data_IF_115773895282
#
_entry.id   IF_115773895282
#
_cell.length_a   1.000
_cell.length_b   1.000
_cell.length_c   1.000
_cell.angle_alpha   90.00
_cell.angle_beta   90.00
_cell.angle_gamma   90.00
#
_symmetry.space_group_name_H-M   'P 1'
#
loop_
_entity.id
_entity.type
_entity.pdbx_description
1 polymer ?
#
# COMPACT_ATOMS: atom_id res chain seq x y z
N UNK A 1 37.05 5.84 -2.99
CA UNK A 1 36.62 5.07 -1.72
C UNK A 1 35.33 5.60 -1.41
N UNK A 2 34.30 5.37 -2.00
CA UNK A 2 33.02 5.53 -1.54
C UNK A 2 31.70 4.61 -1.19
N UNK A 3 32.51 3.71 -0.19
CA UNK A 3 31.77 2.63 0.41
C UNK A 3 30.63 3.41 1.19
N UNK A 4 29.51 3.40 0.54
CA UNK A 4 28.27 4.10 1.27
C UNK A 4 27.32 2.68 1.36
N UNK A 5 27.70 1.56 2.55
CA UNK A 5 26.25 1.12 2.53
C UNK A 5 25.27 1.13 3.11
N UNK A 6 24.21 1.67 1.85
CA UNK A 6 22.45 1.57 2.64
C UNK A 6 22.11 0.28 2.45
N UNK A 7 22.43 -0.63 2.87
CA UNK A 7 21.63 -1.26 3.66
C UNK A 7 19.93 -1.07 4.16
N UNK A 8 20.06 -2.35 3.63
CA UNK A 8 18.40 -2.84 4.23
C UNK A 8 17.12 -2.46 4.72
N UNK A 9 16.83 -1.85 3.67
CA UNK A 9 15.08 -1.04 4.11
C UNK A 9 14.39 -1.11 2.88
N UNK A 10 14.47 -1.58 1.79
CA UNK A 10 14.09 -1.07 0.62
C UNK A 10 12.41 -1.60 0.29
N UNK A 11 12.30 -2.75 1.33
CA UNK A 11 10.97 -3.71 0.61
C UNK A 11 9.69 -3.05 1.82
N UNK A 12 10.47 -2.13 3.42
CA UNK A 12 9.58 -1.99 4.01
C UNK A 12 8.83 -0.69 3.64
N UNK A 13 9.83 0.16 3.31
CA UNK A 13 9.16 1.49 3.03
C UNK A 13 8.65 1.39 1.01
N UNK A 14 8.49 0.72 0.32
CA UNK A 14 7.61 0.83 -0.12
C UNK A 14 6.40 -0.44 -0.57
N UNK A 15 6.34 -1.18 1.02
CA UNK A 15 4.94 -1.93 1.27
C UNK A 15 4.08 -0.73 2.03
N UNK A 16 4.85 0.55 2.73
CA UNK A 16 4.29 1.28 3.12
C UNK A 16 3.21 2.19 2.37
N UNK A 17 4.65 2.85 1.59
CA UNK A 17 4.05 3.45 0.16
C UNK A 17 2.85 3.36 -0.51
N UNK A 18 2.75 1.70 -0.74
CA UNK A 18 1.30 0.90 -1.73
C UNK A 18 0.78 0.99 -1.02
N UNK A 19 0.70 0.76 0.37
CA UNK A 19 -0.58 0.52 1.28
C UNK A 19 -1.58 2.08 1.68
N UNK A 20 -0.28 3.43 1.60
CA UNK A 20 -1.30 4.83 1.93
C UNK A 20 -1.34 4.89 0.76
N UNK A 21 -1.24 4.30 -0.85
CA UNK A 21 -1.70 4.86 -1.86
C UNK A 21 -3.33 4.41 -1.89
N UNK A 22 -3.28 2.65 -1.86
CA UNK A 22 -4.31 1.80 -1.49
C UNK A 22 -5.56 2.71 -0.75
N UNK A 23 -5.16 2.83 -0.04
CA UNK A 23 -5.95 3.83 1.56
C UNK A 23 -6.55 5.20 0.78
N UNK A 24 -6.03 5.83 0.13
CA UNK A 24 -6.45 6.99 -0.33
C UNK A 24 -6.79 6.86 -1.48
N UNK A 25 -6.44 5.86 -2.63
CA UNK A 25 -7.96 5.47 -3.19
C UNK A 25 -8.87 4.77 -2.85
N UNK A 26 -8.72 3.62 -2.18
CA UNK A 26 -10.29 3.57 -1.44
C UNK A 26 -11.39 4.49 -0.90
N UNK A 27 -10.57 5.24 -0.15
CA UNK A 27 -11.05 5.97 0.48
C UNK A 27 -11.65 7.51 0.17
N UNK A 28 -11.60 7.63 -0.92
CA UNK A 28 -11.78 8.06 -2.31
C UNK A 28 -13.23 7.82 -3.04
N UNK A 29 -13.66 6.58 -2.99
CA UNK A 29 -14.46 5.23 -3.58
C UNK A 29 -14.27 4.74 -4.55
N UNK A 30 -12.52 4.95 -5.13
CA UNK A 30 -12.24 3.85 -6.10
C UNK A 30 -12.49 2.32 -6.12
N UNK A 31 -12.70 1.96 -7.33
CA UNK A 31 -12.79 0.35 -7.57
C UNK A 31 -11.21 -0.48 -7.46
N UNK A 32 -11.87 -2.10 -6.74
CA UNK A 32 -10.41 -2.65 -6.55
C UNK A 32 -9.97 -2.64 -7.35
N UNK A 33 -10.45 -3.41 -8.65
CA UNK A 33 -9.50 -3.36 -9.88
C UNK A 33 -8.71 -2.05 -10.46
N UNK A 34 -9.44 -1.08 -10.19
CA UNK A 34 -8.87 0.53 -10.58
C UNK A 34 -7.91 0.72 -9.66
N UNK A 35 -8.03 0.08 -8.36
CA UNK A 35 -6.68 0.57 -6.91
C UNK A 35 -5.93 -0.23 -7.95
N UNK A 36 -5.76 -1.52 -8.02
CA UNK A 36 -4.92 -1.99 -8.29
C UNK A 36 -3.80 -1.92 -9.29
N UNK A 37 -4.43 -1.71 -10.48
CA UNK A 37 -4.27 -1.18 -11.47
C UNK A 37 -3.29 0.71 -11.40
N UNK A 38 -3.60 1.24 -10.41
CA UNK A 38 -3.52 2.73 -10.22
C UNK A 38 -2.02 2.54 -8.91
N UNK A 39 -2.47 1.70 -8.51
CA UNK A 39 -1.14 1.53 -7.78
C UNK A 39 -0.35 0.39 -7.88
N UNK A 40 -0.27 0.32 -9.01
CA UNK A 40 0.78 -1.45 -9.80
C UNK A 40 1.00 -2.04 -8.90
N UNK A 41 -0.53 -2.89 -8.40
CA UNK A 41 -0.47 -4.16 -7.46
C UNK A 41 -2.14 -4.85 -7.95
N UNK A 42 -1.46 -6.06 -7.08
CA UNK A 42 -2.39 -7.19 -7.25
C UNK A 42 -3.59 -7.16 -6.58
N UNK A 43 -4.89 -7.41 -7.23
CA UNK A 43 -6.06 -7.20 -6.70
C UNK A 43 -6.21 -7.66 -5.23
N UNK A 44 -5.60 -8.76 -4.70
CA UNK A 44 -5.32 -9.50 -3.64
C UNK A 44 -4.97 -8.49 -2.61
N UNK A 45 -3.91 -8.03 -2.86
CA UNK A 45 -3.13 -6.88 -1.78
C UNK A 45 -3.76 -6.01 -1.89
N UNK A 46 -4.59 -5.24 -2.25
CA UNK A 46 -5.81 -4.07 -2.24
C UNK A 46 -6.75 -4.64 -1.35
N UNK A 47 -7.66 -5.93 -1.65
CA UNK A 47 -8.21 -6.36 -0.36
C UNK A 47 -7.71 -6.44 1.07
N UNK A 48 -6.28 -7.19 0.86
CA UNK A 48 -5.59 -7.36 2.18
C UNK A 48 -5.05 -6.18 2.86
N UNK A 49 -4.76 -5.45 2.36
CA UNK A 49 -4.32 -3.93 2.91
C UNK A 49 -5.63 -3.23 2.99
N UNK A 50 -7.12 -3.42 2.64
CA UNK A 50 -7.93 -2.60 2.78
C UNK A 50 -8.68 -3.41 3.91
N UNK A 51 -8.93 -4.75 4.34
CA UNK A 51 -9.66 -5.40 5.03
C UNK A 51 -8.62 -5.26 6.60
N UNK A 52 -7.12 -4.96 6.43
CA UNK A 52 -6.58 -4.67 7.78
C UNK A 52 -6.49 -3.27 8.38
N UNK A 53 -6.77 -2.34 7.39
CA UNK A 53 -6.92 -1.22 7.66
C UNK A 53 -8.37 -0.40 8.34
N UNK A 54 -9.37 -1.25 7.75
CA UNK A 54 -10.57 -1.27 8.28
C UNK A 54 -10.53 -2.18 9.91
N UNK A 55 -9.28 -3.50 10.06
CA UNK A 55 -9.73 -4.12 11.23
C UNK A 55 -8.82 -3.38 12.50
N UNK A 56 -8.39 -2.65 12.03
CA UNK A 56 -7.18 -1.40 12.55
C UNK A 56 -8.17 -0.64 13.14
N UNK A 57 -9.75 -0.53 13.15
CA UNK A 57 -10.32 0.73 13.95
C UNK A 57 -10.86 1.64 13.38
N UNK A 58 -9.92 2.18 11.92
CA UNK A 58 -9.79 3.48 11.20
C UNK A 58 -11.44 3.52 10.30
N UNK A 59 -12.41 2.82 10.86
CA UNK A 59 -13.74 2.63 10.09
C UNK A 59 -14.35 3.84 10.74
N UNK A 60 -14.86 4.80 10.65
CA UNK A 60 -15.94 5.97 11.16
C UNK A 60 -17.16 5.68 11.46
#
# INVERSE_FOLDING_TARGET
MHESGRDKSRGRSADQAIHARIVALRGRGETIANTARLAGTSVTTVKRVWAAYCALGHGH
#
